data_IF_876101060750
#
_entry.id   IF_876101060750
#
_cell.length_a   1.000
_cell.length_b   1.000
_cell.length_c   1.000
_cell.angle_alpha   90.00
_cell.angle_beta   90.00
_cell.angle_gamma   90.00
#
_symmetry.space_group_name_H-M   'P 1'
#
loop_
_entity.id
_entity.type
_entity.pdbx_description
1 polymer ?
#
# COMPACT_ATOMS: atom_id res chain seq x y z
N UNK A 1 13.13 -10.51 -13.78
CA UNK A 1 11.52 -11.32 -13.40
C UNK A 1 11.24 -12.14 -14.55
N UNK A 2 11.05 -11.87 -15.85
CA UNK A 2 10.20 -12.76 -17.13
C UNK A 2 10.88 -14.18 -17.05
N UNK A 3 11.97 -14.22 -17.26
CA UNK A 3 13.78 -15.24 -17.48
C UNK A 3 13.23 -16.05 -16.20
N UNK A 4 12.78 -15.37 -14.83
CA UNK A 4 12.25 -16.52 -13.50
C UNK A 4 11.36 -17.13 -13.38
N UNK A 5 10.30 -16.63 -14.27
CA UNK A 5 8.97 -17.05 -14.73
C UNK A 5 9.18 -18.11 -16.07
N UNK A 6 9.90 -17.82 -17.04
CA UNK A 6 9.87 -18.78 -17.89
C UNK A 6 10.94 -19.99 -17.57
N UNK A 7 11.73 -19.87 -16.51
CA UNK A 7 12.25 -21.18 -15.95
C UNK A 7 11.20 -21.76 -15.14
N UNK A 8 10.25 -21.23 -14.28
CA UNK A 8 9.09 -21.97 -13.54
C UNK A 8 7.93 -22.49 -13.75
N UNK A 9 7.61 -21.76 -15.51
CA UNK A 9 6.64 -22.47 -16.64
C UNK A 9 7.32 -23.17 -17.69
N UNK A 10 7.31 -24.65 -18.19
CA UNK A 10 7.70 -24.90 -19.12
C UNK A 10 7.05 -24.46 -20.25
N UNK A 11 5.54 -24.30 -20.16
CA UNK A 11 5.09 -23.87 -21.43
C UNK A 11 4.58 -22.37 -21.55
N UNK A 12 5.67 -21.15 -22.13
CA UNK A 12 5.72 -19.98 -21.85
C UNK A 12 5.16 -19.53 -23.62
N UNK A 13 3.70 -19.46 -23.43
CA UNK A 13 3.39 -18.26 -24.89
C UNK A 13 3.29 -17.19 -24.92
N UNK A 14 4.67 -16.34 -25.08
CA UNK A 14 4.65 -14.70 -24.99
C UNK A 14 3.95 -14.27 -26.16
N UNK A 15 2.29 -14.16 -26.34
CA UNK A 15 1.96 -12.99 -27.52
C UNK A 15 2.56 -11.32 -27.09
N UNK A 16 3.25 -11.21 -28.31
CA UNK A 16 3.61 -10.01 -28.46
C UNK A 16 2.23 -9.28 -28.67
N UNK A 17 1.86 -8.68 -27.37
CA UNK A 17 1.20 -7.57 -26.97
C UNK A 17 1.88 -6.55 -26.03
N UNK A 18 2.14 -6.01 -26.38
CA UNK A 18 3.39 -4.75 -25.81
C UNK A 18 3.79 -4.91 -24.19
N UNK A 19 2.50 -5.67 -23.78
CA UNK A 19 2.85 -5.46 -21.80
C UNK A 19 2.31 -6.51 -21.17
N UNK A 20 1.38 -7.60 -22.11
CA UNK A 20 1.24 -8.89 -21.08
C UNK A 20 1.43 -9.91 -21.63
N UNK A 21 2.36 -10.82 -20.49
CA UNK A 21 2.89 -11.97 -20.48
C UNK A 21 2.11 -13.32 -20.30
N UNK A 22 2.16 -13.98 -20.68
CA UNK A 22 1.36 -15.66 -20.30
C UNK A 22 2.64 -16.77 -20.01
N UNK A 23 2.25 -17.57 -18.78
CA UNK A 23 2.73 -18.71 -18.26
C UNK A 23 2.10 -19.60 -17.95
N UNK A 24 2.25 -20.83 -18.31
CA UNK A 24 1.31 -22.04 -17.89
C UNK A 24 2.49 -23.25 -17.39
N UNK A 25 2.13 -23.91 -16.67
CA UNK A 25 2.97 -24.90 -15.86
C UNK A 25 1.97 -25.93 -15.41
N UNK A 26 2.34 -26.60 -14.67
CA UNK A 26 1.56 -28.28 -14.07
C UNK A 26 2.30 -28.47 -12.61
N UNK A 27 2.30 -28.33 -11.83
CA UNK A 27 2.75 -28.63 -10.17
C UNK A 27 1.84 -29.97 -9.27
N UNK A 28 2.61 -30.09 -8.67
CA UNK A 28 2.58 -30.93 -7.52
C UNK A 28 3.04 -30.53 -6.47
N UNK A 29 2.10 -30.67 -5.23
CA UNK A 29 2.80 -29.81 -3.95
C UNK A 29 3.16 -28.23 -3.89
N UNK A 30 3.97 -27.97 -3.63
CA UNK A 30 4.40 -26.43 -3.53
C UNK A 30 4.15 -25.76 -4.93
N UNK A 31 3.62 -24.44 -5.11
CA UNK A 31 3.47 -23.58 -5.73
C UNK A 31 5.11 -23.28 -6.35
N UNK A 32 5.50 -22.69 -7.50
CA UNK A 32 6.68 -21.89 -7.73
C UNK A 32 6.90 -20.65 -6.92
N UNK A 33 8.14 -20.32 -6.65
CA UNK A 33 8.48 -19.27 -6.13
C UNK A 33 8.19 -18.37 -7.03
N UNK A 34 7.45 -17.33 -7.71
CA UNK A 34 7.21 -16.61 -9.17
C UNK A 34 7.29 -14.95 -9.21
N UNK A 35 6.28 -14.71 -8.67
CA UNK A 35 6.68 -13.31 -8.46
C UNK A 35 6.23 -12.73 -6.59
N UNK A 36 7.37 -13.49 -6.19
CA UNK A 36 7.26 -13.63 -4.63
C UNK A 36 6.24 -14.34 -3.96
N UNK A 37 5.62 -15.07 -5.01
CA UNK A 37 4.39 -15.70 -4.09
C UNK A 37 5.34 -17.04 -3.28
N UNK A 38 4.32 -17.59 -2.15
CA UNK A 38 4.64 -19.10 -1.83
C UNK A 38 2.77 -19.08 -1.50
N UNK A 39 2.81 -20.87 -2.01
CA UNK A 39 1.71 -21.83 -2.19
C UNK A 39 2.06 -23.08 -1.71
N UNK A 40 0.68 -23.80 -2.02
CA UNK A 40 1.26 -25.08 -2.29
C UNK A 40 -0.98 -25.51 -3.03
N UNK A 41 -0.45 -26.95 -3.66
CA UNK A 41 -1.47 -27.80 -3.75
C UNK A 41 -1.58 -28.77 -2.78
N UNK A 42 -2.67 -29.35 -2.38
CA UNK A 42 -3.08 -30.54 -1.03
C UNK A 42 -4.03 -31.38 -1.91
N UNK A 43 -3.88 -32.63 -1.60
CA UNK A 43 -4.59 -33.97 -1.72
C UNK A 43 -5.42 -34.27 -0.97
N UNK A 44 -6.51 -34.88 -0.36
CA UNK A 44 -6.89 -35.41 1.03
C UNK A 44 -7.77 -36.59 0.79
N UNK A 45 -6.93 -37.71 0.77
CA UNK A 45 -7.73 -39.31 0.59
C UNK A 45 -8.37 -39.65 1.38
N UNK A 46 -9.93 -40.17 1.68
CA UNK A 46 -10.49 -40.38 2.04
C UNK A 46 -11.38 -42.03 1.96
N UNK A 47 -11.96 -42.98 2.10
CA UNK A 47 -12.43 -43.47 1.56
C UNK A 47 -14.03 -42.96 0.91
N UNK A 48 -14.65 -41.92 1.25
CA UNK A 48 -15.60 -41.31 1.02
C UNK A 48 -15.46 -40.88 -0.75
N UNK A 49 -14.22 -40.50 -0.50
CA UNK A 49 -13.73 -39.53 -2.37
C UNK A 49 -12.20 -38.62 -1.42
N UNK A 50 -11.98 -38.03 -2.17
CA UNK A 50 -10.64 -36.92 -2.48
C UNK A 50 -11.13 -35.77 -2.42
N UNK A 51 -10.43 -35.03 -1.17
CA UNK A 51 -10.82 -33.65 -1.48
C UNK A 51 -9.05 -32.85 -1.97
N UNK A 52 -9.86 -31.78 -2.82
CA UNK A 52 -8.49 -30.63 -3.07
C UNK A 52 -8.45 -29.29 -2.57
N UNK A 53 -7.03 -29.25 -2.13
CA UNK A 53 -7.10 -27.27 -1.76
C UNK A 53 -5.85 -26.95 -2.61
N UNK A 54 -5.79 -25.77 -3.27
CA UNK A 54 -4.65 -24.83 -3.90
C UNK A 54 -4.99 -23.29 -3.11
N UNK A 55 -4.18 -22.68 -2.54
CA UNK A 55 -3.65 -21.55 -1.93
C UNK A 55 -2.62 -21.13 -2.64
N UNK A 56 -2.39 -19.93 -3.28
CA UNK A 56 -1.25 -19.28 -3.35
C UNK A 56 -1.37 -18.16 -3.08
N UNK A 57 -0.02 -17.19 -2.65
CA UNK A 57 -0.11 -15.73 -2.26
C UNK A 57 0.85 -15.11 -3.40
N UNK A 58 0.89 -14.00 -3.05
CA UNK A 58 1.48 -13.27 -4.51
C UNK A 58 1.94 -11.84 -4.23
N UNK A 59 2.98 -11.76 -4.15
CA UNK A 59 3.49 -10.23 -3.94
C UNK A 59 3.23 -9.56 -2.56
N UNK A 60 3.64 -8.44 -1.66
CA UNK A 60 3.37 -8.30 -0.36
C UNK A 60 3.66 -8.55 0.63
N UNK A 61 3.67 -8.28 1.89
CA UNK A 61 3.74 -8.55 2.98
C UNK A 61 2.93 -9.07 3.98
N UNK A 62 3.17 -10.47 4.05
CA UNK A 62 2.43 -11.12 4.79
C UNK A 62 2.40 -10.92 6.39
N UNK A 63 3.35 -10.42 6.65
CA UNK A 63 3.14 -10.01 8.26
C UNK A 63 2.50 -8.37 8.37
N UNK A 64 1.06 -7.83 8.89
CA UNK A 64 0.78 -7.50 9.06
C UNK A 64 0.99 -6.52 10.30
N UNK A 65 1.58 -7.15 11.26
CA UNK A 65 2.19 -6.90 12.88
C UNK A 65 3.13 -6.10 12.40
N UNK A 66 4.34 -6.39 11.26
CA UNK A 66 5.53 -5.69 11.40
C UNK A 66 4.90 -4.43 10.49
N UNK A 67 4.04 -4.37 9.58
CA UNK A 67 3.30 -3.67 8.60
C UNK A 67 3.21 -2.68 9.18
N UNK A 68 2.54 -2.53 10.60
CA UNK A 68 1.63 -1.35 10.87
C UNK A 68 2.77 -0.82 11.76
N UNK A 69 3.73 -1.70 12.40
CA UNK A 69 4.74 -1.00 13.32
C UNK A 69 5.78 -0.42 12.18
N UNK A 70 6.29 -0.63 11.32
CA UNK A 70 6.70 0.13 10.53
C UNK A 70 5.84 1.08 10.32
N UNK A 71 4.86 1.82 9.90
CA UNK A 71 4.12 2.76 9.38
C UNK A 71 3.79 3.62 10.61
N UNK A 72 3.95 2.91 11.83
CA UNK A 72 3.64 3.80 13.04
C UNK A 72 5.01 4.69 13.36
N UNK A 73 6.11 3.99 13.46
CA UNK A 73 7.35 4.31 13.39
C UNK A 73 8.21 5.29 12.50
N UNK A 74 7.46 5.36 10.72
CA UNK A 74 7.82 6.46 9.60
C UNK A 74 6.85 7.88 10.06
N UNK A 75 6.08 7.20 10.67
CA UNK A 75 4.96 8.94 11.04
C UNK A 75 6.05 9.72 12.20
N UNK A 76 6.40 8.61 13.04
CA UNK A 76 7.03 9.29 14.36
C UNK A 76 8.02 10.07 13.65
N UNK A 77 9.31 9.30 12.70
CA UNK A 77 10.34 10.17 12.53
C UNK A 77 10.14 11.22 11.37
N UNK A 78 9.01 11.22 10.80
CA UNK A 78 8.13 12.34 9.90
C UNK A 78 8.29 13.81 10.42
N UNK A 79 7.10 13.13 11.90
CA UNK A 79 7.09 13.86 13.06
C UNK A 79 7.88 14.97 13.44
N UNK A 80 9.30 13.92 13.91
CA UNK A 80 10.38 14.28 14.38
C UNK A 80 11.15 15.57 13.28
N UNK A 81 11.19 14.92 12.43
CA UNK A 81 12.08 15.69 11.30
C UNK A 81 11.40 16.83 10.92
N UNK A 82 10.12 17.39 11.10
CA UNK A 82 9.20 18.79 10.40
C UNK A 82 9.82 19.43 12.07
N UNK A 83 9.39 18.50 13.05
CA UNK A 83 9.40 19.42 14.54
C UNK A 83 10.84 20.14 14.21
N UNK A 84 11.80 19.14 14.52
CA UNK A 84 13.32 19.85 13.95
C UNK A 84 13.61 20.77 13.01
N UNK A 85 12.71 20.64 11.93
CA UNK A 85 12.90 21.68 10.76
C UNK A 85 12.44 22.95 11.61
N UNK A 86 11.17 22.92 12.17
CA UNK A 86 10.44 24.05 12.62
C UNK A 86 11.26 25.10 13.73
N UNK A 87 12.25 24.06 14.35
CA UNK A 87 12.65 24.19 15.86
C UNK A 87 14.14 24.80 15.29
N UNK A 88 14.67 24.96 13.98
CA UNK A 88 16.14 25.58 13.06
C UNK A 88 15.22 26.53 12.83
N UNK A 89 14.22 27.23 11.79
CA UNK A 89 13.50 28.09 11.35
C UNK A 89 12.97 29.11 12.71
N UNK A 90 12.31 28.71 13.45
CA UNK A 90 10.67 28.90 14.60
C UNK A 90 11.68 29.16 16.13
N UNK A 91 13.15 28.24 16.44
CA UNK A 91 13.10 27.87 17.83
C UNK A 91 13.61 29.18 18.57
N UNK A 92 13.65 30.49 18.15
CA UNK A 92 13.59 31.78 18.50
C UNK A 92 12.37 32.42 18.82
N UNK A 93 11.03 32.14 18.26
CA UNK A 93 10.12 32.33 18.79
C UNK A 93 9.44 32.16 19.56
N UNK A 94 9.18 32.84 20.70
CA UNK A 94 8.66 32.82 21.77
C UNK A 94 7.14 31.82 21.86
N UNK A 95 6.96 32.00 20.50
CA UNK A 95 5.57 30.98 20.24
C UNK A 95 5.37 29.52 20.00
N UNK A 96 6.78 29.36 19.72
CA UNK A 96 7.11 27.98 18.51
C UNK A 96 6.58 27.11 19.42
N UNK A 97 6.98 27.28 21.07
CA UNK A 97 6.27 26.32 22.14
C UNK A 97 5.16 25.92 22.10
N UNK A 98 4.47 26.50 20.88
CA UNK A 98 2.88 25.91 21.31
C UNK A 98 2.94 24.90 19.62
N UNK A 99 3.30 25.53 19.02
CA UNK A 99 3.67 25.02 17.67
C UNK A 99 3.97 23.21 17.80
N UNK A 100 5.34 23.82 18.31
CA UNK A 100 5.99 22.16 19.26
C UNK A 100 5.10 21.18 19.91
N UNK A 101 4.66 21.71 21.01
CA UNK A 101 3.34 21.02 21.59
C UNK A 101 2.35 20.40 21.14
N UNK A 102 2.09 20.86 19.97
CA UNK A 102 0.77 21.16 18.86
C UNK A 102 1.14 19.21 17.97
N UNK A 103 2.61 19.82 17.65
CA UNK A 103 3.30 18.50 16.66
C UNK A 103 3.70 17.26 17.42
N UNK A 104 4.18 17.81 18.56
CA UNK A 104 4.36 16.26 19.71
C UNK A 104 3.34 15.78 20.01
N UNK A 105 2.05 15.94 19.79
CA UNK A 105 0.40 15.57 20.69
C UNK A 105 -0.06 15.56 19.50
N UNK A 106 -1.00 16.37 18.89
CA UNK A 106 -1.65 16.36 17.84
C UNK A 106 -1.39 15.81 16.41
N UNK A 107 -0.81 16.33 16.29
CA UNK A 107 -0.34 16.32 14.83
C UNK A 107 0.12 14.66 14.77
N UNK A 108 1.19 14.37 15.59
CA UNK A 108 1.82 13.14 15.80
C UNK A 108 0.56 11.92 15.81
N UNK A 109 -0.31 12.12 16.37
CA UNK A 109 -1.31 11.07 16.48
C UNK A 109 -2.33 10.88 15.56
N UNK A 110 -2.29 12.39 14.77
CA UNK A 110 -3.07 12.11 13.74
C UNK A 110 -2.49 11.59 12.31
N UNK A 111 -1.36 12.18 12.00
CA UNK A 111 -0.66 11.57 11.12
C UNK A 111 -0.61 9.87 11.45
N UNK A 112 -0.52 9.42 11.89
CA UNK A 112 -0.83 8.08 12.71
C UNK A 112 -2.10 7.23 12.50
N UNK A 113 -3.01 8.21 13.03
CA UNK A 113 -4.41 7.75 12.05
C UNK A 113 -5.07 7.88 11.32
N UNK A 114 -4.21 9.04 10.22
CA UNK A 114 -4.74 9.04 8.80
C UNK A 114 -3.44 7.66 8.00
N UNK A 115 -2.62 7.49 8.66
CA UNK A 115 -1.54 6.09 8.08
C UNK A 115 -2.31 5.14 7.93
N UNK A 116 -3.15 4.97 9.19
CA UNK A 116 -3.74 3.67 9.86
C UNK A 116 -5.55 3.84 8.66
N UNK A 117 -5.75 4.86 8.26
CA UNK A 117 -7.03 5.15 7.33
C UNK A 117 -6.75 4.49 6.16
N UNK A 118 -5.34 5.12 5.72
CA UNK A 118 -5.22 4.88 4.42
C UNK A 118 -4.28 3.15 4.18
N UNK A 119 -4.04 2.80 5.43
CA UNK A 119 -3.67 1.18 5.14
C UNK A 119 -5.03 0.28 5.47
N UNK A 120 -6.02 0.41 6.28
CA UNK A 120 -7.44 0.36 6.20
C UNK A 120 -7.81 -0.15 5.01
N UNK A 121 -7.46 1.58 4.23
CA UNK A 121 -8.37 1.14 3.35
C UNK A 121 -7.76 0.46 2.05
N UNK A 122 -6.57 0.52 2.20
CA UNK A 122 -5.53 -0.70 0.76
C UNK A 122 -6.08 -2.34 1.34
N UNK A 123 -6.74 -2.93 2.31
CA UNK A 123 -6.98 -3.92 2.51
C UNK A 123 -8.21 -3.99 2.49
N UNK A 124 -9.31 -3.51 2.96
CA UNK A 124 -10.57 -3.93 2.96
C UNK A 124 -11.50 -3.27 1.98
N UNK A 125 -11.83 -2.26 1.31
CA UNK A 125 -12.69 -1.45 0.60
C UNK A 125 -12.97 -2.10 -0.68
N UNK A 126 -13.90 -2.97 -0.68
CA UNK A 126 -14.46 -3.42 -2.23
C UNK A 126 -16.02 -2.51 -2.33
N UNK A 127 -15.96 -1.29 -1.57
CA UNK A 127 -16.99 -0.43 -1.87
C UNK A 127 -17.25 -0.19 -3.96
N UNK A 128 -18.36 0.43 -4.39
CA UNK A 128 -18.15 1.07 -5.57
C UNK A 128 -17.46 2.08 -5.65
N UNK A 129 -17.31 2.68 -4.98
CA UNK A 129 -16.18 4.25 -4.38
C UNK A 129 -15.85 4.57 -3.57
N UNK A 130 -14.59 3.74 -3.67
CA UNK A 130 -13.88 3.63 -2.10
C UNK A 130 -13.18 4.77 -1.78
N UNK A 131 -12.16 5.61 -3.37
CA UNK A 131 -11.84 6.47 -2.91
C UNK A 131 -12.46 7.72 -2.36
N UNK A 132 -13.86 7.98 -2.26
CA UNK A 132 -14.52 8.94 -2.17
C UNK A 132 -14.73 9.04 -0.34
N UNK A 133 -15.37 8.06 -0.04
CA UNK A 133 -15.36 7.53 1.58
C UNK A 133 -14.09 7.70 2.12
N UNK A 134 -12.46 7.51 1.71
CA UNK A 134 -11.43 7.73 2.79
C UNK A 134 -11.22 9.09 2.29
N UNK A 135 -11.09 10.06 1.33
CA UNK A 135 -11.29 11.60 0.98
C UNK A 135 -12.38 11.91 2.56
N UNK A 136 -13.64 11.85 2.57
CA UNK A 136 -14.66 12.17 2.95
C UNK A 136 -14.17 11.70 4.91
N UNK A 137 -13.47 10.76 5.18
CA UNK A 137 -13.48 10.22 6.44
C UNK A 137 -12.06 11.68 6.78
N UNK A 138 -11.11 11.35 6.16
CA UNK A 138 -9.97 12.33 6.45
C UNK A 138 -10.23 13.80 6.30
N UNK A 139 -10.99 14.18 5.22
CA UNK A 139 -11.67 15.44 5.48
C UNK A 139 -12.32 15.97 6.74
N UNK A 140 -13.38 14.85 7.25
CA UNK A 140 -14.10 14.64 8.68
C UNK A 140 -12.58 14.60 10.13
N UNK A 141 -11.89 14.21 9.23
CA UNK A 141 -10.78 14.32 10.76
C UNK A 141 -10.02 15.35 10.52
N UNK A 142 -9.52 16.42 9.57
CA UNK A 142 -8.61 17.35 9.47
C UNK A 142 -9.91 18.40 9.95
N UNK A 143 -11.49 18.60 9.89
CA UNK A 143 -12.19 19.68 10.64
C UNK A 143 -12.39 19.29 12.09
N UNK A 144 -12.70 18.02 12.65
CA UNK A 144 -12.60 17.71 13.93
C UNK A 144 -11.61 18.38 14.72
N UNK A 145 -10.32 17.83 14.35
CA UNK A 145 -8.89 18.46 15.06
C UNK A 145 -8.65 19.96 14.84
N UNK A 146 -9.38 20.54 13.49
CA UNK A 146 -9.35 22.15 13.66
C UNK A 146 -8.04 22.31 12.87
N UNK A 147 -7.81 21.58 11.91
CA UNK A 147 -6.75 21.86 10.48
C UNK A 147 -7.60 22.83 9.47
N UNK A 148 -8.34 22.52 9.30
CA UNK A 148 -9.40 22.94 8.69
C UNK A 148 -10.78 23.59 9.49
N UNK A 149 -11.37 24.60 8.97
CA UNK A 149 -12.65 25.09 8.93
C UNK A 149 -13.52 23.83 7.59
N UNK A 150 -15.05 23.98 8.23
CA UNK A 150 -15.62 23.21 7.51
C UNK A 150 -16.21 23.91 6.22
N UNK A 151 -16.03 25.19 6.71
CA UNK A 151 -15.80 26.51 4.84
C UNK A 151 -14.58 26.25 4.07
N UNK A 152 -13.69 25.78 4.61
CA UNK A 152 -12.21 25.51 4.07
C UNK A 152 -12.48 24.34 3.73
N UNK A 153 -12.81 23.34 3.71
CA UNK A 153 -12.72 21.84 3.32
C UNK A 153 -13.01 21.76 1.67
N UNK A 154 -14.22 22.48 0.97
CA UNK A 154 -14.12 22.55 -0.59
C UNK A 154 -13.12 23.55 -1.13
N UNK A 155 -12.02 24.09 -0.70
CA UNK A 155 -11.41 25.05 -0.81
C UNK A 155 -10.03 23.75 -1.09
N UNK A 156 -9.61 23.41 0.28
CA UNK A 156 -8.76 22.02 0.64
C UNK A 156 -9.20 20.99 -0.95
N UNK A 157 -10.01 20.62 -0.91
CA UNK A 157 -10.60 19.02 -1.78
C UNK A 157 -9.74 19.88 -3.20
N UNK A 158 -10.60 21.19 -3.95
CA UNK A 158 -10.44 22.15 -5.17
C UNK A 158 -8.64 22.01 -5.17
N UNK A 159 -8.25 22.59 -4.41
CA UNK A 159 -6.40 22.71 -4.21
C UNK A 159 -6.02 21.06 -4.62
N UNK A 160 -6.41 20.54 -3.77
CA UNK A 160 -6.07 19.05 -4.04
C UNK A 160 -5.61 18.63 -5.29
N UNK A 161 -7.29 18.40 -5.71
CA UNK A 161 -7.82 17.87 -6.97
C UNK A 161 -6.76 19.06 -8.10
N UNK A 162 -7.07 20.25 -8.04
CA UNK A 162 -5.63 21.19 -8.93
C UNK A 162 -4.12 20.63 -8.79
N UNK A 163 -3.66 20.23 -7.54
CA UNK A 163 -2.39 19.48 -7.63
C UNK A 163 -2.40 18.55 -8.06
N UNK A 164 -3.37 17.74 -7.82
CA UNK A 164 -3.34 16.06 -8.50
C UNK A 164 -3.31 16.31 -10.37
N UNK A 165 -3.93 16.97 -10.66
CA UNK A 165 -4.34 17.00 -11.75
C UNK A 165 -3.43 18.00 -12.91
N UNK A 166 -2.46 18.54 -11.90
CA UNK A 166 -1.31 19.75 -12.84
C UNK A 166 0.16 19.26 -12.94
N UNK A 167 0.51 19.04 -14.41
CA UNK A 167 2.35 18.89 -14.74
C UNK A 167 2.73 19.55 -13.14
N UNK A 168 2.72 20.81 -13.68
CA UNK A 168 3.03 21.78 -12.66
C UNK A 168 2.74 22.48 -11.77
N UNK A 169 2.23 21.60 -10.34
CA UNK A 169 1.39 21.72 -9.39
C UNK A 169 1.37 23.32 -8.74
N UNK A 170 0.20 24.07 -8.75
CA UNK A 170 0.36 25.37 -8.07
C UNK A 170 0.17 25.21 -6.46
N UNK A 171 1.71 25.38 -5.85
CA UNK A 171 1.50 24.82 -4.58
C UNK A 171 1.40 25.74 -4.08
N UNK A 172 1.26 27.28 -4.28
CA UNK A 172 0.83 28.81 -4.02
C UNK A 172 -0.11 28.24 -2.62
N UNK A 173 -1.42 28.05 -3.35
CA UNK A 173 -2.67 28.07 -2.19
C UNK A 173 -2.61 27.21 -1.23
N UNK A 174 -2.22 26.03 -1.65
CA UNK A 174 -1.19 24.76 -0.35
C UNK A 174 -0.84 25.39 0.55
N UNK A 175 0.43 26.27 0.28
CA UNK A 175 1.43 26.75 1.57
C UNK A 175 0.89 27.84 2.09
N UNK A 176 -0.22 28.75 1.45
CA UNK A 176 -0.81 29.51 2.17
C UNK A 176 -2.10 28.82 3.10
N UNK A 177 -2.58 28.07 3.03
CA UNK A 177 -3.20 27.17 4.23
C UNK A 177 -2.26 26.59 4.99
N UNK A 178 -1.47 26.21 4.41
CA UNK A 178 -0.42 25.40 5.84
C UNK A 178 0.37 26.28 6.27
N UNK A 179 0.34 27.78 5.54
CA UNK A 179 1.23 29.06 6.74
C UNK A 179 0.27 29.37 7.76
N UNK A 180 -0.73 29.63 7.44
CA UNK A 180 -2.25 29.95 8.21
C UNK A 180 -2.13 28.86 9.24
N UNK A 181 -2.50 27.72 8.75
CA UNK A 181 -2.30 26.52 10.28
C UNK A 181 -1.09 26.53 10.80
N UNK A 182 0.02 26.60 10.40
CA UNK A 182 0.76 26.91 11.19
C UNK A 182 0.66 28.28 12.38
N UNK A 183 0.14 29.26 11.65
CA UNK A 183 0.31 30.56 12.67
C UNK A 183 -0.60 29.97 13.62
N UNK A 184 -2.15 30.10 13.74
CA UNK A 184 -2.86 29.31 14.09
C UNK A 184 -2.55 28.63 15.21
N UNK A 185 -1.79 27.35 15.26
CA UNK A 185 -0.98 26.80 15.82
C UNK A 185 0.15 26.98 17.16
N UNK A 186 0.53 28.13 16.47
CA UNK A 186 1.43 28.88 17.60
C UNK A 186 0.66 30.03 17.94
N UNK A 187 -0.82 29.90 17.99
CA UNK A 187 -1.81 31.16 18.95
C UNK A 187 -1.87 32.36 18.26
N UNK A 188 -1.81 32.50 17.11
CA UNK A 188 -2.47 33.60 16.26
C UNK A 188 -3.85 33.45 16.05
N UNK A 189 -4.35 34.60 16.12
CA UNK A 189 -6.17 34.51 15.61
C UNK A 189 -6.31 34.84 13.76
N UNK A 190 -7.30 34.00 13.59
CA UNK A 190 -8.07 33.71 12.37
C UNK A 190 -7.57 35.41 11.11
N UNK A 191 -7.71 36.43 12.31
CA UNK A 191 -7.89 37.86 11.30
C UNK A 191 -6.49 38.69 11.85
N UNK A 192 -5.93 37.44 12.51
CA UNK A 192 -4.55 38.59 13.01
C UNK A 192 -3.44 38.86 11.86
N UNK A 193 -2.63 39.21 11.58
CA UNK A 193 -1.25 39.82 10.45
C UNK A 193 -0.62 38.17 11.06
N UNK A 194 -0.42 37.60 10.08
CA UNK A 194 0.98 36.53 10.17
C UNK A 194 1.89 37.50 10.24
N UNK A 195 3.22 36.36 11.28
CA UNK A 195 4.10 36.84 11.89
C UNK A 195 5.33 37.03 10.83
N UNK A 196 6.30 37.69 10.94
CA UNK A 196 7.56 37.73 9.84
C UNK A 196 8.27 36.64 10.01
N UNK A 197 8.00 36.01 11.70
CA UNK A 197 8.63 34.65 11.97
C UNK A 197 8.22 33.67 10.62
N UNK A 198 7.30 33.55 10.55
CA UNK A 198 6.58 32.48 9.44
C UNK A 198 6.76 32.77 7.58
N UNK A 199 7.65 34.21 7.44
CA UNK A 199 8.03 34.60 5.91
C UNK A 199 8.98 33.14 5.12
N UNK A 200 9.42 32.53 5.78
CA UNK A 200 10.01 31.60 4.62
C UNK A 200 9.06 30.41 4.28
N UNK A 201 8.00 30.61 4.73
CA UNK A 201 6.86 29.60 4.60
C UNK A 201 5.83 30.42 3.70
N UNK A 202 6.50 31.80 3.13
CA UNK A 202 5.65 32.34 1.80
C UNK A 202 6.09 32.39 0.84
N UNK A 203 7.17 31.92 0.90
CA UNK A 203 7.18 31.15 -0.87
C UNK A 203 7.87 29.62 -0.93
N UNK A 204 6.74 28.68 -1.74
CA UNK A 204 7.39 27.17 -1.34
C UNK A 204 9.07 27.00 -1.96
N UNK A 205 9.69 27.32 -2.77
CA UNK A 205 10.78 27.36 -3.14
C UNK A 205 12.11 27.68 -1.95
N UNK A 206 12.12 28.64 -1.29
CA UNK A 206 12.22 29.12 -0.03
C UNK A 206 12.44 27.98 1.32
N UNK A 207 11.08 28.00 1.50
CA UNK A 207 10.71 26.50 2.24
C UNK A 207 11.02 25.52 1.96
N UNK A 208 11.39 24.42 0.77
CA UNK A 208 12.11 23.87 0.37
C UNK A 208 13.28 23.58 0.49
N UNK A 209 13.93 25.00 0.37
CA UNK A 209 15.60 25.04 0.31
C UNK A 209 15.85 24.88 2.03
N UNK A 210 15.11 25.97 2.31
CA UNK A 210 15.21 25.90 4.21
C UNK A 210 15.03 23.89 4.19
N UNK A 211 14.38 24.03 3.96
CA UNK A 211 14.14 22.24 4.35
C UNK A 211 15.05 21.44 4.16
N UNK A 212 15.54 21.13 3.33
CA UNK A 212 16.61 20.36 2.23
C UNK A 212 17.79 20.67 2.85
N UNK A 213 18.29 22.10 3.65
CA UNK A 213 19.61 22.65 4.30
C UNK A 213 19.57 21.66 5.43
N UNK A 214 17.84 22.19 6.33
CA UNK A 214 17.70 21.14 7.59
C UNK A 214 18.11 19.54 7.30
N UNK A 215 17.22 19.00 6.44
CA UNK A 215 17.56 17.52 6.12
C UNK A 215 18.87 17.24 6.08
N UNK A 216 19.56 18.18 5.39
CA UNK A 216 21.02 17.70 5.05
C UNK A 216 21.95 17.21 6.28
N UNK A 217 21.61 17.80 7.37
CA UNK A 217 22.25 17.34 8.43
C UNK A 217 22.32 16.42 9.52
N UNK A 218 21.17 16.12 8.94
CA UNK A 218 20.36 14.74 9.70
C UNK A 218 21.25 13.70 9.62
N UNK A 219 21.05 12.82 10.93
CA UNK A 219 21.62 11.51 10.72
C UNK A 219 20.93 10.74 9.69
N UNK A 220 20.03 10.71 9.43
CA UNK A 220 19.32 9.87 8.59
C UNK A 220 19.31 10.18 6.82
N UNK A 221 19.79 11.35 6.93
CA UNK A 221 19.84 11.32 5.30
C UNK A 221 21.70 10.93 5.82
N UNK A 222 22.74 11.08 6.31
CA UNK A 222 23.79 10.07 6.65
C UNK A 222 23.90 9.05 6.13
N UNK A 223 22.70 8.10 7.17
CA UNK A 223 22.89 6.78 6.64
C UNK A 223 22.15 6.47 4.99
N UNK A 224 21.51 7.44 4.58
CA UNK A 224 21.27 7.52 3.26
C UNK A 224 22.94 7.64 2.20
N UNK A 225 23.58 8.31 3.04
CA UNK A 225 24.32 8.82 2.31
C UNK A 225 25.60 7.24 2.53
N UNK A 226 25.74 7.02 3.88
CA UNK A 226 26.28 5.95 3.96
C UNK A 226 25.80 4.50 2.98
N UNK A 227 24.77 4.28 2.57
CA UNK A 227 24.11 3.27 2.06
C UNK A 227 24.47 3.40 0.54
N UNK A 228 24.28 4.53 0.20
CA UNK A 228 24.90 5.23 -1.34
C UNK A 228 26.60 4.59 -1.46
N UNK A 229 27.30 5.17 -0.92
CA UNK A 229 28.52 4.80 -0.55
C UNK A 229 29.15 3.09 -1.27
N UNK A 230 28.51 2.71 -0.02
CA UNK A 230 28.02 1.25 -0.64
C UNK A 230 28.01 0.32 -1.89
N UNK A 231 26.67 1.26 -2.01
CA UNK A 231 26.00 0.82 -3.65
C UNK A 231 27.17 1.69 -5.18
N UNK A 232 27.56 2.64 -4.50
CA UNK A 232 28.39 2.66 -5.33
C UNK A 232 29.71 2.01 -5.79
N UNK A 233 29.94 1.34 -4.62
CA UNK A 233 30.90 0.73 -4.90
C UNK A 233 30.81 -0.82 -6.00
N UNK A 234 29.71 -0.70 -5.45
CA UNK A 234 28.87 -2.18 -6.98
C UNK A 234 28.64 -1.71 -8.00
N UNK A 235 28.13 0.00 -8.35
CA UNK A 235 27.67 0.09 -9.25
C UNK A 235 28.32 1.83 -9.29
N UNK A 236 29.46 2.15 -9.93
CA UNK A 236 29.60 3.45 -10.35
C UNK A 236 28.82 4.35 -10.72
N UNK A 237 27.60 4.25 -10.94
CA UNK A 237 26.44 5.19 -11.51
C UNK A 237 25.75 5.45 -11.15
N UNK A 238 25.63 4.82 -9.69
CA UNK A 238 24.40 5.19 -8.81
C UNK A 238 24.58 6.05 -8.56
N UNK A 239 23.37 7.08 -9.00
CA UNK A 239 22.84 8.47 -8.01
C UNK A 239 23.10 8.86 -6.98
N UNK A 240 23.36 9.87 -6.40
CA UNK A 240 23.60 10.39 -4.82
C UNK A 240 22.10 10.52 -4.48
N UNK A 241 22.19 10.25 -3.33
CA UNK A 241 20.81 10.82 -2.80
C UNK A 241 21.06 12.22 -2.37
N UNK A 242 19.23 12.74 -2.87
CA UNK A 242 19.10 13.99 -2.76
C UNK A 242 18.56 14.06 -0.91
N UNK A 243 18.44 15.20 -0.11
CA UNK A 243 18.05 15.65 1.44
C UNK A 243 16.77 14.98 1.71
N UNK A 244 15.98 15.64 0.36
CA UNK A 244 14.34 15.57 0.33
C UNK A 244 13.80 14.09 0.30
N UNK A 245 14.74 12.69 0.02
CA UNK A 245 14.41 11.42 0.03
C UNK A 245 14.48 10.93 1.52
N UNK A 246 14.84 11.99 2.12
CA UNK A 246 14.44 10.96 3.76
C UNK A 246 13.22 11.40 4.35
N UNK A 247 12.88 12.46 3.56
CA UNK A 247 11.14 12.53 3.57
C UNK A 247 10.21 11.69 2.61
N UNK A 248 10.81 11.34 1.16
CA UNK A 248 10.09 10.40 0.65
C UNK A 248 10.03 9.12 1.16
N UNK A 249 10.95 8.22 1.79
CA UNK A 249 11.25 7.19 1.98
C UNK A 249 10.39 7.38 3.75
N UNK A 250 10.32 7.67 4.53
CA UNK A 250 9.37 7.96 5.64
C UNK A 250 8.06 8.35 5.05
N UNK A 251 7.70 9.28 4.22
CA UNK A 251 6.12 9.60 3.60
C UNK A 251 5.83 8.46 2.76
N UNK A 252 6.60 7.73 2.31
CA UNK A 252 6.47 6.97 1.51
C UNK A 252 5.93 5.43 2.71
N UNK A 253 6.51 5.53 3.71
CA UNK A 253 6.38 4.32 4.24
C UNK A 253 5.31 4.48 5.37
N UNK A 254 5.27 5.60 5.85
CA UNK A 254 4.34 6.16 6.57
C UNK A 254 2.49 6.42 6.12
N UNK A 255 2.37 7.04 5.21
CA UNK A 255 1.50 7.08 3.77
C UNK A 255 1.13 7.05 2.85
N UNK A 256 2.10 5.99 2.00
CA UNK A 256 2.47 5.55 0.48
C UNK A 256 2.05 6.54 -0.40
N UNK A 257 2.98 7.72 -0.04
CA UNK A 257 3.08 9.00 -0.35
C UNK A 257 4.02 8.88 -1.46
N UNK A 258 3.89 7.69 -2.37
CA UNK A 258 5.10 8.31 -3.77
C UNK A 258 4.57 8.91 -4.45
N UNK A 259 5.77 9.72 -5.13
CA UNK A 259 6.34 10.96 -6.44
C UNK A 259 4.93 10.42 -8.09
N UNK A 260 4.48 9.26 -8.05
CA UNK A 260 4.04 8.54 -9.12
C UNK A 260 2.16 9.03 -8.87
N UNK A 261 2.15 9.02 -7.54
CA UNK A 261 0.53 9.17 -7.12
C UNK A 261 -0.26 10.26 -7.85
N UNK A 262 0.41 11.07 -8.62
CA UNK A 262 -0.25 12.24 -9.41
C UNK A 262 -0.61 12.39 -10.58
N UNK A 263 -0.92 11.10 -11.17
CA UNK A 263 -1.48 10.80 -12.49
C UNK A 263 -2.82 10.27 -12.27
N UNK A 264 -3.86 11.36 -12.63
CA UNK A 264 -5.41 11.37 -12.69
C UNK A 264 -6.31 10.52 -12.22
N UNK A 265 -5.58 9.46 -11.58
CA UNK A 265 -6.76 8.30 -10.75
C UNK A 265 -6.45 8.14 -9.63
N UNK A 266 -6.66 8.65 -8.23
CA UNK A 266 -6.39 8.66 -6.93
C UNK A 266 -5.82 6.87 -6.48
N UNK A 267 -4.96 6.68 -7.18
CA UNK A 267 -4.19 5.44 -6.96
C UNK A 267 -3.33 5.82 -5.91
N UNK A 268 -3.68 5.34 -4.49
CA UNK A 268 -3.05 5.27 -3.38
C UNK A 268 -1.94 4.24 -3.48
N UNK A 269 -0.52 4.50 -4.63
CA UNK A 269 0.24 4.20 -4.56
C UNK A 269 0.40 3.37 -5.86
N UNK A 270 1.12 3.30 -7.13
CA UNK A 270 1.02 2.82 -8.08
C UNK A 270 1.15 0.95 -8.25
N UNK A 271 0.06 0.61 -8.33
CA UNK A 271 0.25 -0.76 -8.61
C UNK A 271 -0.21 -1.17 -9.68
N UNK A 272 0.80 -1.08 -10.51
CA UNK A 272 1.24 -1.07 -11.81
C UNK A 272 1.05 -1.74 -12.88
N UNK A 273 1.82 -3.43 -12.07
CA UNK A 273 1.24 -4.28 -12.10
C UNK A 273 0.13 -5.28 -12.04
N UNK A 274 -0.60 -5.90 -12.85
CA UNK A 274 -1.89 -6.25 -13.10
C UNK A 274 -1.24 -7.90 -13.51
N UNK A 275 -1.80 -8.81 -11.68
CA UNK A 275 -1.50 -10.36 -12.34
C UNK A 275 -3.16 -10.96 -12.71
N UNK A 276 -3.07 -12.25 -13.34
CA UNK A 276 -4.23 -12.92 -13.82
C UNK A 276 -3.93 -14.38 -13.11
N UNK A 277 -4.54 -14.93 -12.87
CA UNK A 277 -4.02 -16.54 -12.10
C UNK A 277 -5.29 -17.20 -12.89
N UNK A 278 -5.20 -18.52 -13.27
CA UNK A 278 -6.06 -19.49 -14.20
C UNK A 278 -5.76 -20.52 -13.63
N UNK A 279 -6.91 -21.60 -12.60
CA UNK A 279 -6.68 -22.37 -12.00
C UNK A 279 -7.71 -23.21 -12.92
N UNK A 280 -7.20 -24.35 -13.39
CA UNK A 280 -7.98 -26.12 -14.35
C UNK A 280 -8.38 -26.55 -13.57
N UNK A 281 -9.56 -26.47 -12.84
CA UNK A 281 -10.37 -27.38 -11.93
C UNK A 281 -11.67 -28.00 -12.24
N UNK A 282 -12.02 -29.01 -11.32
CA UNK A 282 -13.40 -29.49 -11.68
C UNK A 282 -14.30 -28.33 -10.77
N UNK A 283 -15.63 -27.91 -10.88
CA UNK A 283 -16.13 -26.45 -10.06
C UNK A 283 -15.70 -26.17 -8.70
N UNK A 284 -15.34 -25.40 -8.08
CA UNK A 284 -14.70 -24.98 -7.19
C UNK A 284 -16.31 -25.42 -5.48
N UNK A 285 -15.90 -25.64 -4.62
CA UNK A 285 -16.85 -25.91 -3.70
C UNK A 285 -16.42 -24.88 -2.76
N UNK A 286 -15.29 -24.11 -2.60
CA UNK A 286 -14.78 -22.81 -2.33
C UNK A 286 -13.89 -22.20 -3.19
N UNK A 287 -14.15 -20.98 -3.45
CA UNK A 287 -13.35 -19.81 -3.83
C UNK A 287 -13.35 -18.80 -3.70
N UNK A 288 -12.37 -17.91 -3.75
CA UNK A 288 -12.30 -16.41 -3.72
C UNK A 288 -12.19 -15.42 -4.86
N UNK A 289 -12.02 -16.72 -6.52
CA UNK A 289 -11.78 -16.31 -7.77
C UNK A 289 -13.46 -16.30 -8.35
N UNK A 290 -13.74 -15.87 -9.58
CA UNK A 290 -14.55 -16.28 -10.30
C UNK A 290 -14.57 -17.82 -10.99
N UNK A 291 -15.86 -18.68 -10.87
CA UNK A 291 -15.92 -19.99 -11.76
C UNK A 291 -16.52 -19.50 -13.21
N UNK A 292 -15.14 -19.51 -14.19
CA UNK A 292 -16.10 -20.07 -15.59
C UNK A 292 -15.96 -21.52 -15.88
N UNK A 293 -17.40 -21.94 -16.19
CA UNK A 293 -17.95 -23.11 -16.28
C UNK A 293 -17.50 -23.85 -17.87
N UNK A 294 -17.45 -22.18 -18.65
CA UNK A 294 -16.98 -23.06 -20.32
C UNK A 294 -15.94 -23.72 -20.12
N UNK A 295 -14.73 -22.66 -19.61
CA UNK A 295 -13.55 -23.18 -19.61
C UNK A 295 -12.75 -24.03 -18.23
N UNK A 296 -14.02 -24.40 -17.57
CA UNK A 296 -13.69 -25.33 -16.12
C UNK A 296 -12.56 -24.45 -15.66
N UNK A 297 -12.72 -23.28 -14.95
CA UNK A 297 -11.23 -22.62 -14.71
C UNK A 297 -12.11 -21.79 -13.14
N UNK A 298 -11.49 -21.28 -12.23
CA UNK A 298 -11.21 -20.48 -11.80
C UNK A 298 -10.36 -19.24 -11.95
N UNK A 299 -10.82 -18.10 -12.23
CA UNK A 299 -9.99 -17.10 -12.60
C UNK A 299 -9.81 -15.95 -11.54
N UNK A 300 -8.37 -15.63 -11.20
CA UNK A 300 -8.32 -14.15 -10.72
C UNK A 300 -7.43 -13.20 -11.13
N UNK A 301 -8.44 -11.83 -11.04
CA UNK A 301 -7.66 -10.74 -11.13
C UNK A 301 -7.56 -9.67 -10.15
N UNK A 302 -5.95 -9.14 -10.03
CA UNK A 302 -6.07 -8.61 -9.21
C UNK A 302 -4.85 -7.76 -9.61
N UNK A 303 -4.64 -6.46 -8.82
CA UNK A 303 -3.56 -5.48 -8.53
C UNK A 303 -2.27 -5.73 -7.98
N UNK A 304 -0.99 -6.13 -8.27
CA UNK A 304 -0.15 -6.14 -7.31
C UNK A 304 0.88 -5.04 -7.48
N UNK A 305 2.02 -5.04 -6.03
CA UNK A 305 2.35 -4.15 -5.73
C UNK A 305 3.39 -4.92 -7.13
N UNK A 306 4.50 -3.37 -7.57
CA UNK A 306 5.83 -4.01 -8.03
C UNK A 306 6.75 -4.24 -7.69
N UNK A 307 7.62 -5.31 -8.05
CA UNK A 307 8.95 -5.68 -7.38
C UNK A 307 9.72 -4.27 -6.81
N UNK A 308 9.90 -4.37 -5.18
CA UNK A 308 10.15 -3.92 -4.48
C UNK A 308 11.29 -5.23 -3.02
N UNK A 309 12.26 -3.76 -3.08
CA UNK A 309 12.68 -4.49 -2.03
C UNK A 309 12.02 -4.88 -0.91
N UNK A 310 10.63 -4.03 -0.12
CA UNK A 310 9.98 -3.98 0.82
C UNK A 310 8.44 -4.28 -0.06
N UNK A 311 7.38 -4.86 0.78
CA UNK A 311 6.20 -4.37 0.22
C UNK A 311 5.46 -4.16 1.56
N UNK A 312 4.62 -3.42 0.57
CA UNK A 312 3.70 -2.26 2.26
C UNK A 312 2.08 -2.98 1.99
N UNK A 313 1.54 -3.74 1.18
CA UNK A 313 0.40 -4.08 1.25
C UNK A 313 0.18 -5.93 1.38
N UNK A 314 -1.24 -5.99 1.69
CA UNK A 314 -1.13 -7.75 1.87
C UNK A 314 -1.12 -8.25 0.63
N UNK A 315 -0.45 -9.57 0.76
CA UNK A 315 0.09 -10.32 -0.65
C UNK A 315 -1.96 -10.66 -1.10
N UNK A 316 -1.75 -10.54 -2.37
CA UNK A 316 -3.31 -11.22 -3.34
C UNK A 316 -3.06 -13.13 -2.46
N UNK A 317 -4.30 -13.24 -2.02
CA UNK A 317 -4.28 -14.35 -2.17
C UNK A 317 -5.52 -14.91 -3.12
N UNK A 318 -4.81 -16.57 -3.76
CA UNK A 318 -5.72 -17.08 -4.26
C UNK A 318 -6.01 -18.18 -4.10
N UNK A 319 -7.53 -18.49 -3.94
CA UNK A 319 -7.43 -20.28 -3.21
C UNK A 319 -9.05 -20.41 -3.55
N UNK A 320 -8.31 -21.70 -3.93
CA UNK A 320 -9.94 -22.98 -4.47
C UNK A 320 -9.63 -23.95 -3.88
N UNK A 321 -11.26 -24.86 -3.02
CA UNK A 321 -11.22 -26.34 -2.54
C UNK A 321 -11.84 -26.59 -3.85
N UNK A 322 -12.00 -27.75 -3.97
CA UNK A 322 -12.94 -28.88 -4.48
C UNK A 322 -13.13 -30.35 -3.84
N UNK A 323 -13.82 -31.18 -4.45
CA UNK A 323 -13.82 -32.50 -3.84
C UNK A 323 -14.67 -33.68 -5.00
N UNK A 324 -14.25 -34.72 -4.66
CA UNK A 324 -14.44 -35.67 -6.03
C UNK A 324 -15.09 -37.30 -5.00
N UNK A 325 -16.11 -37.43 -5.20
CA UNK A 325 -16.81 -38.54 -4.76
C UNK A 325 -16.44 -40.01 -5.04
N UNK A 326 -15.98 -40.35 -4.26
CA UNK A 326 -15.80 -42.14 -4.70
C UNK A 326 -17.08 -42.75 -4.58
N UNK A 327 -17.62 -42.60 -5.78
CA UNK A 327 -19.19 -43.32 -6.18
C UNK A 327 -19.34 -44.36 -5.74
N UNK A 328 -18.60 -45.35 -6.24
CA UNK A 328 -18.46 -47.07 -6.46
C UNK A 328 -18.60 -47.52 -4.31
N UNK A 329 -17.44 -46.56 -3.69
CA UNK A 329 -17.29 -47.07 -2.26
C UNK A 329 -19.14 -46.56 -1.81
N UNK A 330 -19.17 -45.04 -2.06
CA UNK A 330 -20.18 -44.61 -1.17
C UNK A 330 -21.36 -45.12 -1.59
N UNK A 331 -21.65 -45.93 -2.88
CA UNK A 331 -23.47 -46.37 -3.65
C UNK A 331 -23.19 -48.10 -2.80
N UNK A 332 -21.92 -48.81 -2.44
CA UNK A 332 -21.56 -50.02 -2.30
C UNK A 332 -22.47 -50.21 -0.58
N UNK A 333 -21.49 -49.07 0.04
CA UNK A 333 -21.95 -49.22 1.43
C UNK A 333 -23.27 -48.05 1.92
N UNK A 334 -23.85 -47.31 1.25
CA UNK A 334 -24.72 -46.58 1.72
C UNK A 334 -25.86 -46.07 0.35
N UNK A 335 -25.79 -47.15 -0.72
CA UNK A 335 -26.86 -47.29 -1.67
C UNK A 335 -27.26 -46.00 -2.29
N UNK A 336 -26.16 -44.93 -2.29
CA UNK A 336 -26.33 -43.86 -3.08
C UNK A 336 -24.88 -42.73 -2.54
N UNK A 337 -24.89 -41.75 -3.61
CA UNK A 337 -23.60 -40.90 -2.83
C UNK A 337 -24.15 -40.21 -1.83
N UNK A 338 -23.96 -39.65 -0.87
CA UNK A 338 -24.03 -39.10 0.89
C UNK A 338 -23.30 -37.87 0.79
N UNK A 339 -22.20 -37.65 0.25
CA UNK A 339 -21.49 -37.19 0.47
C UNK A 339 -20.80 -36.40 -1.12
N UNK A 340 -20.86 -35.05 -1.10
CA UNK A 340 -20.90 -34.50 -2.54
C UNK A 340 -20.40 -33.10 -2.08
N UNK A 341 -19.67 -32.50 -3.37
CA UNK A 341 -18.99 -30.98 -2.88
C UNK A 341 -18.50 -30.43 -1.98
N UNK A 342 -19.17 -29.58 -1.30
CA UNK A 342 -18.70 -29.05 0.23
C UNK A 342 -18.81 -29.73 0.95
N UNK A 343 -19.48 -30.63 1.41
CA UNK A 343 -19.79 -31.85 2.46
C UNK A 343 -18.58 -32.68 2.40
N UNK A 344 -18.75 -33.23 1.06
CA UNK A 344 -17.25 -34.25 0.96
C UNK A 344 -15.91 -33.34 1.36
N UNK A 345 -15.88 -32.16 0.86
CA UNK A 345 -14.32 -31.46 0.84
C UNK A 345 -14.11 -31.27 2.59
N UNK A 346 -15.23 -31.06 3.31
CA UNK A 346 -15.36 -30.64 5.21
C UNK A 346 -14.81 -32.04 5.39
N UNK A 347 -15.82 -33.56 5.24
CA UNK A 347 -15.28 -34.37 5.73
C UNK A 347 -14.05 -35.14 5.04
N UNK A 348 -13.28 -34.75 4.05
CA UNK A 348 -11.94 -34.86 3.45
C UNK A 348 -10.61 -33.87 4.61
N UNK A 349 -11.12 -32.88 4.94
CA UNK A 349 -10.61 -32.21 5.93
C UNK A 349 -10.28 -32.32 6.91
N UNK A 350 -11.24 -32.85 8.01
CA UNK A 350 -11.87 -33.45 9.44
C UNK A 350 -10.99 -34.74 9.34
N UNK A 351 -11.10 -35.15 8.39
CA UNK A 351 -10.61 -37.03 9.06
C UNK A 351 -9.17 -37.10 8.38
N UNK A 352 -8.27 -36.20 8.32
CA UNK A 352 -6.73 -36.25 7.54
C UNK A 352 -6.17 -36.20 9.38
#
# INVERSE_FOLDING_TARGET
>A
ELAHLAKAYPTARTRPAKSVHTFRGRFKGATPDDIGGRGFYRRYVTAMGTGFAYVERFRGDPDPGATVARRMASADELTDLLTGWFAAELGRDRRFGALRTFMDTQFRRDLKNVSMLLWAYSIGYRTANPGEELLARIGLLLVERSYVSSGQLPVLLSILDSVMAAKEPPLMPLMSLFRRLVATKMGIGPEEPIPDSLKFLADPAAAEKSLKAYLAGTEQYEKLLRQWRKEKQANPEAAKPEPMQVLGDFGGDALHFYPKVFSSELTLGSMDDALAVKLSVPEPALTNGEWNAKDRQVVWGDRVEPRAKAYHWLPTVCYAAWATPDEAFQTRHFGKVVLAEKDLWRYCMWRK
#
